data_IF_906593860831
#
_entry.id   IF_906593860831
#
_cell.length_a   1.000
_cell.length_b   1.000
_cell.length_c   1.000
_cell.angle_alpha   90.00
_cell.angle_beta   90.00
_cell.angle_gamma   90.00
#
_symmetry.space_group_name_H-M   'P 1'
#
loop_
_entity.id
_entity.type
_entity.pdbx_description
1 polymer ?
#
# COMPACT_ATOMS: atom_id res chain seq x y z
N UNK A 1 14.39 -2.51 -19.20
CA UNK A 1 14.05 -1.01 -18.56
C UNK A 1 13.46 -2.10 -17.21
N UNK A 2 13.41 -1.94 -16.25
CA UNK A 2 12.77 -2.38 -15.22
C UNK A 2 11.90 -1.58 -14.55
N UNK A 3 10.05 -1.80 -15.01
CA UNK A 3 9.23 -1.02 -14.49
C UNK A 3 9.25 -1.06 -13.09
N UNK A 4 8.56 -0.38 -12.18
CA UNK A 4 8.51 -0.17 -10.89
C UNK A 4 7.37 -0.30 -10.43
N UNK A 5 6.57 -1.17 -9.67
CA UNK A 5 4.98 -0.87 -9.25
C UNK A 5 5.35 -0.73 -7.45
N UNK A 6 4.24 0.22 -7.22
CA UNK A 6 3.69 0.29 -5.64
C UNK A 6 2.56 -0.25 -5.33
N UNK A 7 2.56 -1.01 -4.74
CA UNK A 7 1.10 -1.26 -4.14
C UNK A 7 0.72 -0.98 -2.74
N UNK A 8 -0.02 0.28 -2.38
CA UNK A 8 -0.48 0.21 -0.99
C UNK A 8 -2.01 -0.59 -0.73
N UNK A 9 -1.91 -0.85 0.36
CA UNK A 9 -2.72 -1.92 0.85
C UNK A 9 -3.18 -1.78 2.41
N UNK A 10 -4.76 -1.15 2.17
CA UNK A 10 -5.07 -0.58 3.49
C UNK A 10 -6.42 -1.74 3.81
N UNK A 11 -6.75 -1.67 5.20
CA UNK A 11 -7.71 -2.86 5.19
C UNK A 11 -9.03 -2.38 4.88
N UNK A 12 -10.02 -1.56 4.51
CA UNK A 12 -10.78 -0.79 3.66
C UNK A 12 -11.99 -0.85 4.66
N UNK A 13 -12.86 -0.25 4.53
CA UNK A 13 -14.06 0.28 5.70
C UNK A 13 -15.30 0.28 4.77
N UNK A 14 -16.67 0.46 5.90
CA UNK A 14 -18.14 0.72 4.99
C UNK A 14 -18.20 2.03 4.34
N UNK A 15 -17.70 2.50 5.44
CA UNK A 15 -17.62 3.97 4.92
C UNK A 15 -16.75 4.90 3.78
N UNK A 16 -16.81 5.10 2.83
CA UNK A 16 -16.20 5.59 1.90
C UNK A 16 -15.25 6.76 2.35
N UNK A 17 -14.99 7.46 3.17
CA UNK A 17 -14.53 8.20 3.85
C UNK A 17 -13.35 7.89 4.41
N UNK A 18 -13.35 6.64 4.25
CA UNK A 18 -11.96 5.77 5.10
C UNK A 18 -10.85 6.31 4.25
N UNK A 19 -10.94 5.69 2.81
CA UNK A 19 -10.65 5.81 1.68
C UNK A 19 -9.46 7.06 1.61
N UNK A 20 -10.09 8.38 2.07
CA UNK A 20 -9.20 9.74 1.69
C UNK A 20 -7.80 9.93 2.09
N UNK A 21 -7.43 9.59 3.58
CA UNK A 21 -6.01 9.61 3.28
C UNK A 21 -5.14 8.90 3.16
N UNK A 22 -5.60 7.59 2.90
CA UNK A 22 -4.97 6.25 1.82
C UNK A 22 -4.91 7.10 0.21
N UNK A 23 -5.98 7.59 -0.28
CA UNK A 23 -6.37 8.22 -1.49
C UNK A 23 -5.03 9.29 -1.95
N UNK A 24 -5.12 10.13 -0.99
CA UNK A 24 -4.30 10.77 -0.51
C UNK A 24 -2.42 10.87 -0.62
N UNK A 25 -2.35 9.48 0.09
CA UNK A 25 -1.18 9.19 0.26
C UNK A 25 -0.63 8.94 -1.26
N UNK A 26 -1.79 8.02 -1.85
CA UNK A 26 -1.22 7.20 -3.32
C UNK A 26 -1.18 8.75 -4.19
N UNK A 27 -1.93 9.28 -4.50
CA UNK A 27 -1.62 10.78 -4.74
C UNK A 27 -0.42 11.50 -4.75
N UNK A 28 -0.09 11.74 -3.24
CA UNK A 28 1.15 12.43 -3.17
C UNK A 28 2.50 11.79 -3.72
N UNK A 29 2.48 10.02 -3.87
CA UNK A 29 3.19 9.08 -4.23
C UNK A 29 3.79 9.07 -5.87
N UNK A 30 2.57 9.36 -6.05
CA UNK A 30 2.60 9.57 -7.78
C UNK A 30 2.93 10.78 -8.01
N UNK A 31 2.53 11.55 -7.12
CA UNK A 31 3.49 13.33 -8.15
C UNK A 31 4.71 13.41 -7.77
N UNK A 32 5.40 12.61 -6.40
CA UNK A 32 6.63 12.34 -6.52
C UNK A 32 7.76 11.42 -7.09
N UNK A 33 6.90 10.50 -7.38
CA UNK A 33 7.85 9.21 -8.43
C UNK A 33 6.52 8.95 -9.91
N UNK A 34 6.56 9.78 -10.62
CA UNK A 34 5.89 9.90 -11.86
C UNK A 34 6.69 8.37 -13.00
N UNK A 35 7.42 7.79 -12.03
CA UNK A 35 8.29 7.03 -13.46
C UNK A 35 7.72 5.70 -12.29
N UNK A 36 6.56 5.81 -11.32
CA UNK A 36 6.19 4.53 -10.63
C UNK A 36 4.67 4.42 -11.24
N UNK A 37 4.25 2.63 -11.18
CA UNK A 37 3.11 2.68 -11.04
C UNK A 37 2.16 2.76 -9.94
N UNK A 38 1.27 3.31 -9.62
CA UNK A 38 1.29 3.85 -8.26
C UNK A 38 -0.32 3.28 -7.75
N UNK A 39 -0.99 2.01 -7.30
CA UNK A 39 -2.06 1.09 -7.16
C UNK A 39 -2.59 1.39 -5.55
N UNK A 40 -3.60 1.74 -5.06
CA UNK A 40 -4.25 1.63 -3.84
C UNK A 40 -4.92 0.51 -3.82
N UNK A 41 -5.44 -0.57 -2.83
CA UNK A 41 -5.78 -1.32 -2.89
C UNK A 41 -6.27 -1.69 -1.23
N UNK A 42 -7.45 -2.43 -0.79
CA UNK A 42 -8.37 -2.71 0.21
C UNK A 42 -8.40 -4.40 0.33
N UNK A 43 -8.08 -4.63 1.95
CA UNK A 43 -8.27 -5.86 2.20
C UNK A 43 -10.01 -6.32 2.23
N UNK A 44 -10.95 -5.43 2.65
CA UNK A 44 -12.47 -5.92 2.42
C UNK A 44 -12.63 -4.30 2.45
N UNK A 45 -14.77 -4.81 2.17
CA UNK A 45 -15.48 -3.41 2.07
C UNK A 45 -15.23 -2.39 0.56
N UNK A 46 -14.22 -2.34 0.49
CA UNK A 46 -13.56 -1.40 -1.02
C UNK A 46 -13.67 -1.99 -2.06
N UNK A 47 -13.05 -1.85 -3.29
CA UNK A 47 -12.09 -1.46 -4.27
C UNK A 47 -11.58 -0.47 -4.99
N UNK A 48 -10.19 -0.86 -5.12
CA UNK A 48 -10.56 -1.91 -5.97
C UNK A 48 -9.18 -2.97 -4.96
N UNK A 49 -9.83 -4.31 -4.84
CA UNK A 49 -8.95 -5.40 -3.95
C UNK A 49 -7.58 -5.44 -4.80
N UNK A 50 -7.06 -6.34 -3.63
CA UNK A 50 -5.42 -6.78 -3.68
C UNK A 50 -5.17 -7.47 -5.31
N UNK A 51 -6.28 -8.65 -5.38
CA UNK A 51 -6.01 -9.05 -7.09
C UNK A 51 -6.32 -8.34 -8.30
N UNK A 52 -7.35 -7.00 -8.04
CA UNK A 52 -7.50 -5.92 -9.20
C UNK A 52 -6.28 -5.36 -9.33
N UNK A 53 -6.09 -4.72 -8.01
CA UNK A 53 -4.75 -4.05 -8.18
C UNK A 53 -3.44 -4.74 -8.67
N UNK A 54 -3.33 -5.78 -8.10
CA UNK A 54 -2.25 -6.54 -8.64
C UNK A 54 -2.12 -6.52 -10.51
N UNK A 55 -3.28 -7.02 -10.72
CA UNK A 55 -3.67 -7.43 -12.28
C UNK A 55 -3.17 -5.99 -13.30
N UNK A 56 -3.84 -4.92 -12.50
CA UNK A 56 -3.79 -3.28 -13.23
C UNK A 56 -2.33 -2.84 -13.42
N UNK A 57 -1.17 -3.46 -12.35
CA UNK A 57 0.08 -3.15 -12.33
C UNK A 57 1.30 -4.18 -13.21
N UNK A 58 0.62 -5.25 -13.26
CA UNK A 58 0.74 -6.74 -14.06
C UNK A 58 0.81 -5.97 -15.75
N UNK A 59 -0.73 -5.40 -15.75
CA UNK A 59 -0.72 -4.83 -17.03
C UNK A 59 -0.19 -3.25 -17.59
N UNK A 60 0.48 -3.04 -16.82
CA UNK A 60 1.04 -1.62 -17.04
C UNK A 60 2.63 -1.93 -17.36
N UNK A 61 3.38 -3.14 -16.98
CA UNK A 61 4.21 -3.53 -17.55
C UNK A 61 5.40 -4.00 -16.29
N UNK A 62 4.67 -3.68 -15.00
CA UNK A 62 5.93 -3.72 -14.01
C UNK A 62 5.82 -5.18 -13.77
N UNK A 63 7.78 -5.57 -13.93
CA UNK A 63 8.23 -6.53 -13.29
C UNK A 63 8.43 -6.91 -11.65
N UNK A 64 8.62 -5.55 -11.07
CA UNK A 64 8.78 -5.71 -10.00
C UNK A 64 7.57 -4.83 -9.53
N UNK A 65 7.24 -5.16 -8.09
CA UNK A 65 6.08 -4.35 -7.27
C UNK A 65 6.43 -4.81 -5.70
N UNK A 66 6.62 -3.35 -5.40
CA UNK A 66 6.55 -3.29 -3.69
C UNK A 66 5.49 -3.42 -3.10
N UNK A 67 4.92 -3.68 -2.45
CA UNK A 67 3.66 -4.33 -1.41
C UNK A 67 3.76 -3.45 -0.22
N UNK A 68 3.41 -2.10 0.26
CA UNK A 68 3.85 -1.62 1.48
C UNK A 68 1.67 -1.35 2.36
N UNK A 69 1.71 -2.16 3.63
CA UNK A 69 1.00 -2.34 4.10
C UNK A 69 0.54 -0.62 4.96
N UNK A 70 -0.09 -0.43 4.69
CA UNK A 70 -0.82 1.32 5.24
C UNK A 70 -1.24 1.77 6.43
N UNK A 71 -0.64 0.60 7.63
CA UNK A 71 -0.63 0.06 8.89
C UNK A 71 0.10 0.41 9.94
N UNK A 72 -0.36 1.22 11.11
CA UNK A 72 0.36 1.58 12.03
C UNK A 72 1.05 0.70 12.48
N UNK A 73 0.44 -0.50 13.01
CA UNK A 73 1.58 -1.62 13.27
C UNK A 73 0.75 -2.46 12.48
N UNK A 74 2.01 -3.88 12.67
CA UNK A 74 1.28 -5.28 11.78
C UNK A 74 0.89 -5.57 13.06
N UNK A 75 -0.41 -5.99 12.76
CA UNK A 75 -0.96 -7.19 13.78
C UNK A 75 -0.80 -8.33 12.97
N UNK A 76 -1.35 -9.44 14.37
CA UNK A 76 -1.19 -10.50 13.57
C UNK A 76 -1.73 -10.95 12.81
N UNK A 77 -2.68 -10.61 12.13
CA UNK A 77 -3.79 -10.96 10.51
C UNK A 77 -2.88 -10.31 9.45
N UNK A 78 -2.43 -9.19 9.98
CA UNK A 78 -1.32 -8.27 8.49
C UNK A 78 -0.17 -9.15 8.83
N UNK A 79 0.68 -9.84 9.13
CA UNK A 79 1.64 -10.56 9.49
C UNK A 79 1.43 -11.85 9.37
N UNK A 80 0.39 -12.85 8.90
CA UNK A 80 -0.07 -13.86 8.75
C UNK A 80 -0.90 -14.28 7.03
N UNK A 81 -1.23 -13.13 7.46
CA UNK A 81 -2.60 -12.90 5.91
C UNK A 81 -1.95 -12.40 4.15
N UNK A 82 -0.99 -11.73 4.86
CA UNK A 82 -0.50 -11.02 3.59
C UNK A 82 0.55 -11.65 2.98
N UNK A 83 1.31 -12.53 3.73
CA UNK A 83 2.44 -13.79 2.40
C UNK A 83 1.75 -14.27 1.85
N UNK A 84 0.16 -14.99 2.08
CA UNK A 84 -0.46 -16.21 1.47
C UNK A 84 -0.93 -15.02 0.39
N UNK A 85 -1.44 -14.50 0.55
CA UNK A 85 -2.34 -13.40 -0.68
C UNK A 85 -0.87 -13.20 -1.62
N UNK A 86 0.15 -12.85 -0.96
CA UNK A 86 1.36 -12.15 -1.98
C UNK A 86 1.68 -13.69 -3.04
N UNK A 87 1.94 -14.94 -2.14
CA UNK A 87 1.95 -15.84 -2.79
C UNK A 87 1.02 -16.31 -3.82
N UNK A 88 -0.41 -16.08 -3.57
CA UNK A 88 -1.58 -16.26 -4.60
C UNK A 88 -0.85 -14.96 -5.71
N UNK A 89 -0.94 -14.01 -5.95
CA UNK A 89 -0.14 -13.27 -6.38
C UNK A 89 0.87 -13.51 -7.31
N UNK A 90 1.85 -14.36 -6.71
CA UNK A 90 2.79 -14.69 -7.63
C UNK A 90 2.68 -16.54 -8.40
N UNK A 91 1.62 -16.51 -8.23
CA UNK A 91 1.33 -17.33 -8.92
C UNK A 91 0.53 -16.69 -9.73
N UNK A 92 -0.36 -16.20 -10.18
CA UNK A 92 -1.44 -15.21 -11.08
C UNK A 92 -0.42 -14.38 -12.07
N UNK A 93 0.38 -13.96 -11.84
CA UNK A 93 1.67 -12.88 -12.26
C UNK A 93 3.26 -13.51 -11.99
N UNK A 94 3.41 -14.28 -12.83
CA UNK A 94 4.76 -14.92 -12.00
C UNK A 94 5.68 -14.26 -13.21
N UNK A 95 5.50 -13.23 -14.16
CA UNK A 95 6.48 -12.16 -14.58
C UNK A 95 6.64 -11.37 -13.78
N UNK A 96 5.96 -11.18 -12.77
CA UNK A 96 6.52 -10.24 -11.75
C UNK A 96 6.69 -10.07 -10.08
N UNK A 97 7.63 -9.61 -10.09
CA UNK A 97 8.19 -9.96 -8.25
C UNK A 97 7.89 -9.22 -7.21
N UNK A 98 6.72 -9.85 -6.68
CA UNK A 98 6.21 -9.29 -5.74
C UNK A 98 7.37 -9.47 -4.15
N UNK A 99 6.91 -8.12 -3.16
CA UNK A 99 8.17 -7.73 -2.53
C UNK A 99 6.93 -7.15 -1.12
N UNK A 100 6.79 -7.87 -0.54
CA UNK A 100 6.04 -6.75 1.00
C UNK A 100 7.12 -6.48 1.61
N UNK A 101 6.63 -5.07 2.16
CA UNK A 101 7.88 -4.25 2.96
C UNK A 101 7.24 -4.26 3.87
N UNK A 102 7.57 -3.81 5.21
CA UNK A 102 7.24 -3.67 6.92
C UNK A 102 5.74 -2.49 6.51
N UNK A 103 5.18 -2.68 7.51
CA UNK A 103 3.82 -1.70 7.80
C UNK A 103 4.41 -0.29 8.40
N UNK A 104 3.43 0.49 7.34
CA UNK A 104 4.39 1.85 6.97
C UNK A 104 4.44 2.70 8.58
N UNK A 105 4.07 2.60 9.63
CA UNK A 105 3.82 2.87 10.65
C UNK A 105 5.49 2.40 11.58
N UNK A 106 5.53 1.47 11.16
CA UNK A 106 7.02 0.92 11.79
C UNK A 106 7.44 1.66 11.22
N UNK A 107 7.73 2.74 9.94
CA UNK A 107 9.17 3.61 9.68
C UNK A 107 9.16 4.97 10.44
N UNK A 108 10.29 5.10 11.06
CA UNK A 108 11.30 6.15 11.90
C UNK A 108 10.03 7.12 11.09
N UNK A 109 10.15 7.99 9.89
CA UNK A 109 9.48 8.85 9.61
C UNK A 109 8.13 9.15 9.58
N UNK A 110 7.65 8.17 9.83
CA UNK A 110 6.08 7.81 10.06
C UNK A 110 5.66 7.97 11.51
N UNK A 111 6.36 7.77 12.38
CA UNK A 111 6.72 7.60 13.95
C UNK A 111 6.68 9.59 14.21
N UNK A 112 7.84 9.66 13.64
CA UNK A 112 8.69 11.47 13.62
C UNK A 112 7.26 11.95 13.23
N UNK A 113 6.79 12.02 11.83
CA UNK A 113 5.27 12.58 11.24
C UNK A 113 4.47 12.71 12.50
N UNK A 114 4.13 11.41 13.19
CA UNK A 114 2.92 11.62 13.62
C UNK A 114 3.16 12.26 15.53
N UNK A 115 4.29 12.13 15.64
CA UNK A 115 4.43 13.03 17.27
C UNK A 115 4.77 14.61 16.81
N UNK A 116 5.36 15.04 15.79
CA UNK A 116 5.23 16.51 15.63
C UNK A 116 3.75 16.65 15.16
N UNK A 117 3.00 15.95 14.41
CA UNK A 117 1.54 16.61 14.26
C UNK A 117 0.94 16.62 15.80
N UNK A 118 1.03 15.72 16.45
CA UNK A 118 0.03 15.34 18.06
C UNK A 118 0.82 16.66 18.91
N UNK A 119 1.77 17.15 18.73
CA UNK A 119 2.51 18.31 19.43
C UNK A 119 1.95 19.43 18.76
N UNK A 120 1.67 19.58 17.54
CA UNK A 120 1.31 20.75 16.87
C UNK A 120 -0.09 21.19 17.54
N UNK A 121 -1.09 20.14 17.60
CA UNK A 121 -2.11 20.50 18.27
C UNK A 121 -2.26 21.46 19.78
N UNK A 122 -0.96 21.15 20.81
CA UNK A 122 -0.49 22.43 21.75
C UNK A 122 -0.23 23.34 21.46
N UNK A 123 -0.16 23.85 20.44
CA UNK A 123 0.61 25.40 19.85
C UNK A 123 -0.72 25.73 19.39
N UNK A 124 -1.94 25.00 18.81
CA UNK A 124 -3.25 25.63 18.83
C UNK A 124 -4.35 26.46 20.19
#
# INVERSE_FOLDING_TARGET
MTTTGLLLFAHGARDARWAEPFEAVAQRVAARRPDAHVRLAFLEFMAPDLRQAASDLAAAGCTRVDVVPLFLGAGGHVRKDLPALLESLAVDHPQVRWRLRPAVGEHPHVIAAMADAAVAVLGE
#
